data_IF_871723921420
#
_entry.id   IF_871723921420
#
_cell.length_a   1.000
_cell.length_b   1.000
_cell.length_c   1.000
_cell.angle_alpha   90.00
_cell.angle_beta   90.00
_cell.angle_gamma   90.00
#
_symmetry.space_group_name_H-M   'P 1'
#
loop_
_entity.id
_entity.type
_entity.pdbx_description
1 polymer ?
#
# COMPACT_ATOMS: atom_id res chain seq x y z
N UNK A 1 -10.76 -15.05 32.14
CA UNK A 1 -11.74 -14.58 30.75
C UNK A 1 -12.19 -13.44 30.88
N UNK A 2 -11.37 -12.25 30.51
CA UNK A 2 -11.24 -10.47 30.73
C UNK A 2 -12.48 -9.94 29.99
N UNK A 3 -13.36 -9.84 30.21
CA UNK A 3 -14.46 -9.26 28.82
C UNK A 3 -13.63 -8.23 28.11
N UNK A 4 -13.75 -8.14 27.07
CA UNK A 4 -13.56 -7.24 25.93
C UNK A 4 -13.77 -6.46 26.33
N UNK A 5 -12.93 -4.83 26.76
CA UNK A 5 -12.79 -3.80 26.97
C UNK A 5 -13.89 -3.42 25.38
N UNK A 6 -15.08 -2.81 25.33
CA UNK A 6 -15.38 -2.05 24.67
C UNK A 6 -14.83 -0.81 24.64
N UNK A 7 -14.09 -0.33 23.74
CA UNK A 7 -13.64 0.74 23.60
C UNK A 7 -14.30 1.92 22.91
N UNK A 8 -15.09 2.59 23.50
CA UNK A 8 -16.06 3.59 23.53
C UNK A 8 -15.70 4.35 21.75
N UNK A 9 -16.95 4.31 21.27
CA UNK A 9 -17.11 4.55 19.64
C UNK A 9 -16.39 6.20 19.65
N UNK A 10 -15.70 6.53 19.26
CA UNK A 10 -15.08 7.81 19.26
C UNK A 10 -15.72 9.06 17.98
N UNK A 11 -16.55 9.64 18.04
CA UNK A 11 -16.80 9.87 16.81
C UNK A 11 -16.14 11.19 16.38
N UNK A 12 -14.86 11.54 15.83
CA UNK A 12 -14.89 13.02 15.40
C UNK A 12 -16.39 13.93 14.55
N UNK A 13 -16.28 14.85 15.39
CA UNK A 13 -17.46 15.83 15.38
C UNK A 13 -16.73 17.18 14.82
N UNK A 14 -17.50 18.04 14.16
CA UNK A 14 -17.00 19.78 14.03
C UNK A 14 -16.70 20.11 15.26
N UNK A 15 -17.42 19.70 16.35
CA UNK A 15 -16.50 20.91 18.16
C UNK A 15 -15.03 19.87 17.88
N UNK A 16 -15.26 19.15 18.12
CA UNK A 16 -13.55 18.34 18.32
C UNK A 16 -12.41 18.94 17.57
N UNK A 17 -13.15 18.87 15.86
CA UNK A 17 -12.25 19.08 14.95
C UNK A 17 -11.87 20.54 15.06
N UNK A 18 -13.03 21.31 15.35
CA UNK A 18 -12.52 22.99 15.08
C UNK A 18 -11.36 23.13 16.41
N UNK A 19 -11.34 22.67 17.45
CA UNK A 19 -10.42 22.16 18.53
C UNK A 19 -8.93 21.92 17.90
N UNK A 20 -9.26 20.82 17.44
CA UNK A 20 -7.76 20.06 16.62
C UNK A 20 -7.31 21.08 15.78
N UNK A 21 -8.03 21.59 14.68
CA UNK A 21 -7.39 22.41 13.70
C UNK A 21 -7.05 24.15 14.17
N UNK A 22 -7.67 24.34 15.73
CA UNK A 22 -7.30 25.75 16.35
C UNK A 22 -5.74 25.66 16.99
N UNK A 23 -5.30 24.36 17.06
CA UNK A 23 -3.67 24.58 17.93
C UNK A 23 -3.35 23.02 17.33
N UNK A 24 -2.97 22.67 15.67
CA UNK A 24 -2.72 21.60 15.92
C UNK A 24 -0.71 20.80 16.10
N UNK A 25 -0.35 22.30 16.80
CA UNK A 25 0.82 22.15 17.12
C UNK A 25 0.81 21.59 18.93
N UNK A 26 -0.75 21.20 19.47
CA UNK A 26 -0.60 20.66 20.94
C UNK A 26 -0.38 19.32 20.98
N UNK A 27 0.17 18.43 19.97
CA UNK A 27 1.15 17.58 19.88
C UNK A 27 0.76 16.41 19.98
N UNK A 28 -0.41 16.29 20.09
CA UNK A 28 -1.13 14.56 19.59
C UNK A 28 -1.18 13.97 18.69
N UNK A 29 -1.81 15.40 17.78
CA UNK A 29 -2.39 15.21 16.40
C UNK A 29 -1.64 15.14 15.07
N UNK A 30 -0.51 15.50 15.49
CA UNK A 30 0.86 15.70 14.32
C UNK A 30 2.02 14.61 14.81
N UNK A 31 1.64 13.58 13.89
CA UNK A 31 2.92 12.43 13.36
C UNK A 31 4.33 13.07 12.28
N UNK A 32 5.00 12.98 13.07
CA UNK A 32 6.31 12.64 12.21
C UNK A 32 6.93 11.12 12.01
N UNK A 33 6.70 10.84 10.79
CA UNK A 33 7.19 9.69 10.65
C UNK A 33 8.59 9.85 9.47
N UNK A 34 10.05 9.23 9.84
CA UNK A 34 11.53 9.49 9.70
C UNK A 34 11.64 10.13 8.19
N UNK A 35 10.81 10.34 7.35
CA UNK A 35 10.75 10.71 6.10
C UNK A 35 10.21 11.84 5.59
N UNK A 36 10.16 13.06 6.83
CA UNK A 36 9.76 14.34 6.47
C UNK A 36 8.52 14.95 6.19
N UNK A 37 7.02 14.04 6.11
CA UNK A 37 6.00 14.40 5.82
C UNK A 37 4.93 14.70 6.81
N UNK A 38 4.83 15.75 7.51
CA UNK A 38 4.22 15.82 8.49
C UNK A 38 2.60 15.43 8.07
N UNK A 39 1.78 14.59 8.63
CA UNK A 39 0.38 14.07 8.52
C UNK A 39 -0.15 14.39 10.17
N UNK A 40 -1.59 14.66 9.33
CA UNK A 40 -2.41 14.97 10.59
C UNK A 40 -2.95 14.04 11.09
N UNK A 41 -2.78 13.60 12.67
CA UNK A 41 -3.30 12.38 13.10
C UNK A 41 -4.68 12.01 13.98
N UNK A 42 -5.65 11.56 13.10
CA UNK A 42 -6.84 11.49 13.79
C UNK A 42 -7.41 9.96 13.78
N UNK A 43 -6.28 9.10 14.39
CA UNK A 43 -6.43 7.80 14.65
C UNK A 43 -7.04 7.42 15.76
N UNK A 44 -6.94 8.21 16.95
CA UNK A 44 -8.40 8.02 17.72
C UNK A 44 -9.52 7.96 17.73
N UNK A 45 -9.98 8.19 16.40
CA UNK A 45 -11.34 8.38 16.02
C UNK A 45 -11.92 7.23 15.26
N UNK A 46 -12.63 6.67 15.67
CA UNK A 46 -13.50 5.31 15.49
C UNK A 46 -14.71 5.52 13.75
N UNK A 47 -14.86 6.92 13.77
CA UNK A 47 -15.67 7.64 12.92
C UNK A 47 -15.84 9.07 12.91
N UNK A 48 -16.20 9.32 11.76
CA UNK A 48 -15.94 10.77 11.65
C UNK A 48 -18.01 10.94 11.06
N UNK A 49 -18.18 12.60 11.49
CA UNK A 49 -19.09 12.93 11.08
C UNK A 49 -18.97 13.51 9.50
N UNK A 50 -20.18 13.04 8.27
CA UNK A 50 -20.00 14.27 7.25
C UNK A 50 -19.65 15.90 7.28
N UNK A 51 -20.23 16.35 8.26
CA UNK A 51 -20.00 17.56 8.30
C UNK A 51 -18.54 18.15 9.09
N UNK A 52 -18.13 17.21 9.74
CA UNK A 52 -16.40 17.29 10.20
C UNK A 52 -15.54 16.85 9.18
N UNK A 53 -16.21 16.09 8.15
CA UNK A 53 -14.67 15.57 7.09
C UNK A 53 -15.12 16.50 6.05
N UNK A 54 -16.16 17.54 5.49
CA UNK A 54 -16.27 18.37 5.22
C UNK A 54 -15.44 19.73 5.56
N UNK A 55 -15.93 19.90 6.78
CA UNK A 55 -14.86 20.86 7.52
C UNK A 55 -12.89 20.40 7.11
N UNK A 56 -12.62 19.61 7.52
CA UNK A 56 -11.40 19.15 7.70
C UNK A 56 -10.77 18.81 5.97
N UNK A 57 -11.40 18.53 4.80
CA UNK A 57 -10.92 18.93 3.65
C UNK A 57 -11.08 20.69 3.28
N UNK A 58 -12.50 21.42 3.68
CA UNK A 58 -11.99 22.36 3.44
C UNK A 58 -11.12 23.40 4.29
N UNK A 59 -10.16 22.71 5.06
CA UNK A 59 -8.92 23.47 5.92
C UNK A 59 -7.95 22.92 5.68
N UNK A 60 -7.34 22.32 4.57
CA UNK A 60 -6.51 21.59 4.12
C UNK A 60 -5.12 22.95 3.30
N UNK A 61 -6.13 23.25 2.79
CA UNK A 61 -4.87 24.37 2.50
C UNK A 61 -3.94 25.34 3.73
N UNK A 62 -4.87 25.31 4.35
CA UNK A 62 -4.30 26.29 5.74
C UNK A 62 -3.43 25.02 6.68
N UNK A 63 -3.73 23.58 6.25
CA UNK A 63 -2.79 23.08 7.56
C UNK A 63 -1.57 22.68 6.44
N UNK A 64 -1.65 22.64 4.90
CA UNK A 64 -0.71 22.42 4.02
C UNK A 64 0.31 23.57 4.33
N UNK A 65 -0.38 25.10 4.05
CA UNK A 65 0.62 26.30 4.47
C UNK A 65 1.16 26.53 5.72
N UNK A 66 0.55 26.30 6.99
CA UNK A 66 1.25 26.31 7.96
C UNK A 66 2.04 25.28 8.48
N UNK A 67 1.57 24.37 8.43
CA UNK A 67 1.90 22.83 9.26
C UNK A 67 2.51 21.39 8.16
N UNK A 68 2.81 22.30 7.12
CA UNK A 68 3.18 20.83 5.37
C UNK A 68 2.53 19.79 5.54
N UNK A 69 1.25 20.20 6.23
CA UNK A 69 0.40 18.31 6.36
C UNK A 69 -0.03 17.99 4.98
N UNK A 70 0.19 16.99 4.48
CA UNK A 70 -0.17 16.67 2.55
C UNK A 70 -0.68 14.97 2.94
N UNK A 71 -0.54 14.20 4.85
CA UNK A 71 -0.65 12.87 4.73
C UNK A 71 -2.18 13.60 5.78
N UNK A 72 -3.13 12.69 6.11
CA UNK A 72 -4.01 12.35 6.66
C UNK A 72 -4.15 10.92 7.09
N UNK A 73 -4.01 10.39 8.23
CA UNK A 73 -3.82 9.55 9.02
C UNK A 73 -5.65 8.98 10.05
N UNK A 74 -6.08 8.29 9.47
CA UNK A 74 -7.60 7.95 9.66
C UNK A 74 -7.51 6.19 10.00
N UNK A 75 -6.69 6.09 10.79
CA UNK A 75 -6.51 4.65 10.67
C UNK A 75 -7.27 3.70 12.07
N UNK A 76 -8.04 4.88 12.82
CA UNK A 76 -9.07 4.03 13.67
C UNK A 76 -10.57 4.23 12.84
N UNK A 77 -10.62 4.64 11.84
CA UNK A 77 -12.04 4.43 11.18
C UNK A 77 -12.23 2.98 10.73
N UNK A 78 -13.09 2.37 11.30
CA UNK A 78 -13.52 0.66 11.01
C UNK A 78 -14.37 0.52 9.77
N UNK A 79 -15.41 1.95 9.68
CA UNK A 79 -16.08 1.75 8.50
C UNK A 79 -16.43 2.80 7.67
N UNK A 80 -16.13 2.85 6.33
CA UNK A 80 -15.79 3.89 5.04
C UNK A 80 -17.62 4.01 4.43
N UNK A 81 -18.18 5.19 4.27
CA UNK A 81 -19.56 5.40 3.61
C UNK A 81 -19.23 5.76 2.21
N UNK A 82 -20.31 5.89 1.51
CA UNK A 82 -19.92 6.04 -0.02
C UNK A 82 -19.96 7.55 0.36
N UNK A 83 -20.62 8.01 0.80
CA UNK A 83 -20.67 9.61 0.95
C UNK A 83 -19.42 10.27 1.68
N UNK A 84 -19.01 9.49 2.89
CA UNK A 84 -17.64 9.72 3.59
C UNK A 84 -17.03 9.34 2.61
N UNK A 85 -16.57 8.41 1.89
CA UNK A 85 -15.27 8.32 0.58
C UNK A 85 -15.50 9.57 -0.58
N UNK A 86 -16.28 10.13 -1.10
CA UNK A 86 -16.79 11.17 -1.70
C UNK A 86 -16.04 12.23 -1.03
N UNK A 87 -15.94 12.83 -0.10
CA UNK A 87 -15.65 13.76 0.89
C UNK A 87 -14.09 13.83 1.02
N UNK A 88 -13.22 12.33 1.19
CA UNK A 88 -12.72 12.14 1.56
C UNK A 88 -11.04 12.20 0.61
N UNK A 89 -12.04 11.79 -0.75
CA UNK A 89 -11.45 11.63 -1.99
C UNK A 89 -10.72 13.17 -2.30
N UNK A 90 -11.18 14.32 -1.80
CA UNK A 90 -11.30 15.55 -2.05
C UNK A 90 -10.35 16.50 -1.28
N UNK A 91 -9.32 15.60 -0.11
CA UNK A 91 -7.86 15.43 0.23
C UNK A 91 -6.86 15.15 -0.79
N UNK A 92 -6.29 16.26 -0.73
CA UNK A 92 -5.00 16.45 -1.74
C UNK A 92 -3.29 15.95 -1.18
N UNK A 93 -2.97 14.71 -1.32
CA UNK A 93 -2.55 14.11 -1.11
C UNK A 93 -2.34 13.08 -0.30
N UNK A 94 -2.13 11.81 0.71
CA UNK A 94 -1.51 10.35 1.42
C UNK A 94 -3.29 10.68 2.32
N UNK A 95 -3.79 9.84 2.25
CA UNK A 95 -4.98 8.64 2.95
C UNK A 95 -4.37 7.23 3.63
N UNK A 96 -4.25 7.35 4.72
CA UNK A 96 -4.34 6.03 5.50
C UNK A 96 -5.67 5.83 6.18
N UNK A 97 -6.06 4.46 6.03
CA UNK A 97 -7.40 4.06 6.37
C UNK A 97 -7.11 2.88 6.64
N UNK A 98 -6.20 2.09 7.86
CA UNK A 98 -5.73 0.96 8.06
C UNK A 98 -6.75 0.48 8.98
N UNK A 99 -7.51 0.80 9.56
CA UNK A 99 -8.56 0.42 10.41
C UNK A 99 -9.53 -0.57 9.24
N UNK A 100 -10.27 0.16 8.46
CA UNK A 100 -11.29 -0.21 7.65
C UNK A 100 -11.34 -2.17 7.58
N UNK A 101 -12.33 -2.61 7.55
CA UNK A 101 -12.32 -3.99 7.62
C UNK A 101 -12.85 -4.79 5.63
N UNK A 102 -13.29 -3.70 5.57
CA UNK A 102 -14.54 -4.09 4.01
C UNK A 102 -14.22 -2.42 3.25
N UNK A 103 -14.77 -2.48 2.12
CA UNK A 103 -14.68 -1.67 1.40
C UNK A 103 -15.76 -1.76 0.24
N UNK A 104 -17.09 -0.74 0.15
CA UNK A 104 -17.66 -1.33 -0.68
C UNK A 104 -17.12 -0.91 -2.46
N UNK A 105 -17.62 -1.32 -2.97
CA UNK A 105 -17.09 -0.72 -4.41
C UNK A 105 -17.91 0.58 -4.99
N UNK A 106 -18.48 1.21 -4.06
CA UNK A 106 -18.97 2.74 -4.46
C UNK A 106 -17.82 3.67 -3.83
N UNK A 107 -17.68 3.02 -2.51
CA UNK A 107 -16.50 3.64 -1.54
C UNK A 107 -15.18 3.65 -2.15
N UNK A 108 -14.76 2.67 -2.59
CA UNK A 108 -13.65 2.17 -3.48
C UNK A 108 -13.53 2.93 -4.93
N UNK A 109 -14.25 3.06 -5.42
CA UNK A 109 -14.72 4.01 -6.61
C UNK A 109 -14.62 5.28 -6.44
N UNK A 110 -15.35 6.03 -5.19
CA UNK A 110 -15.26 7.20 -4.70
C UNK A 110 -14.28 7.85 -4.21
N UNK A 111 -13.63 7.25 -2.97
CA UNK A 111 -12.47 7.56 -2.74
C UNK A 111 -11.11 7.46 -3.90
N UNK A 112 -11.12 6.43 -4.83
CA UNK A 112 -10.21 6.34 -5.72
C UNK A 112 -10.13 6.75 -6.71
N UNK A 113 -11.16 7.47 -7.34
CA UNK A 113 -11.32 8.23 -8.92
C UNK A 113 -10.50 9.55 -9.09
N UNK A 114 -9.22 9.70 -9.64
CA UNK A 114 -8.82 10.76 -9.75
C UNK A 114 -7.90 11.13 -8.67
N UNK A 115 -7.70 10.13 -7.24
CA UNK A 115 -7.10 10.69 -6.35
C UNK A 115 -5.49 10.33 -6.53
N UNK A 116 -4.96 11.24 -6.06
CA UNK A 116 -3.48 11.37 -6.69
C UNK A 116 -2.12 11.05 -5.31
N UNK A 117 -2.79 10.98 -4.27
CA UNK A 117 -2.02 10.32 -3.21
C UNK A 117 -1.63 9.43 -2.95
N UNK A 118 -0.71 8.63 -2.36
CA UNK A 118 -0.91 7.01 -1.72
C UNK A 118 -2.83 7.12 -1.06
N UNK A 119 -2.91 5.48 -1.20
CA UNK A 119 -4.08 5.07 -0.75
C UNK A 119 -3.55 3.59 0.28
N UNK A 120 -3.42 3.94 1.97
CA UNK A 120 -3.29 2.74 2.44
C UNK A 120 -4.94 2.22 3.49
N UNK A 121 -5.06 0.87 2.59
CA UNK A 121 -6.24 0.51 3.23
C UNK A 121 -5.54 -1.23 3.82
N UNK A 122 -4.53 -0.92 4.96
CA UNK A 122 -4.08 -2.35 5.25
C UNK A 122 -4.62 -3.24 5.82
N UNK A 123 -5.98 -2.82 6.55
CA UNK A 123 -7.14 -3.70 7.63
C UNK A 123 -8.01 -4.94 6.75
N UNK A 124 -7.92 -4.53 5.39
CA UNK A 124 -8.86 -5.17 4.74
C UNK A 124 -8.33 -6.99 4.63
N UNK A 125 -8.86 -7.60 4.32
CA UNK A 125 -8.54 -8.85 4.24
C UNK A 125 -8.79 -9.85 3.07
N UNK A 126 -10.13 -9.31 2.73
CA UNK A 126 -10.74 -9.59 1.40
C UNK A 126 -10.92 -8.91 0.39
N UNK A 127 -10.96 -8.62 -0.63
CA UNK A 127 -11.08 -7.46 -1.90
C UNK A 127 -12.37 -8.18 -2.61
N UNK A 128 -13.09 -7.85 -3.14
CA UNK A 128 -13.92 -8.53 -4.39
C UNK A 128 -13.23 -7.49 -5.77
N UNK A 129 -13.59 -8.44 -6.74
CA UNK A 129 -13.07 -7.80 -7.81
C UNK A 129 -13.51 -6.67 -8.61
N UNK A 130 -14.71 -6.65 -8.61
CA UNK A 130 -15.16 -5.09 -9.01
C UNK A 130 -14.88 -3.45 -7.58
N UNK A 131 -14.49 -4.20 -6.53
CA UNK A 131 -13.88 -3.23 -5.77
C UNK A 131 -12.06 -3.05 -6.16
N UNK A 132 -11.80 -3.91 -6.38
CA UNK A 132 -10.45 -3.73 -6.93
C UNK A 132 -10.13 -3.61 -8.46
N UNK A 133 -11.59 -3.39 -9.01
CA UNK A 133 -11.11 -2.93 -10.69
C UNK A 133 -11.48 -1.22 -10.79
N UNK A 134 -12.00 -0.77 -9.23
CA UNK A 134 -12.43 0.51 -9.00
C UNK A 134 -11.12 1.00 -8.09
N UNK A 135 -10.55 0.78 -7.44
CA UNK A 135 -9.34 1.02 -6.84
C UNK A 135 -8.28 1.31 -7.76
N UNK A 136 -7.96 0.49 -8.80
CA UNK A 136 -7.12 0.97 -9.86
C UNK A 136 -7.17 2.05 -10.40
N UNK A 137 -8.12 3.31 -10.47
CA UNK A 137 -8.11 4.37 -10.90
C UNK A 137 -7.83 5.57 -9.93
N UNK A 138 -6.89 4.78 -8.58
CA UNK A 138 -5.51 5.50 -8.31
C UNK A 138 -4.87 6.16 -8.79
N UNK A 139 -4.02 6.94 -8.54
CA UNK A 139 -2.92 7.42 -9.58
C UNK A 139 -1.70 7.74 -8.96
N UNK A 140 -2.04 7.06 -7.16
CA UNK A 140 -0.51 7.14 -6.65
C UNK A 140 -0.31 6.04 -6.19
N UNK A 141 0.26 5.66 -5.34
CA UNK A 141 0.66 3.86 -3.93
C UNK A 141 -0.83 3.56 -3.67
N UNK A 142 -0.81 2.25 -3.99
CA UNK A 142 -2.33 1.56 -3.03
C UNK A 142 -1.36 0.39 -2.50
N UNK A 143 -1.56 0.44 -1.15
CA UNK A 143 -1.16 -0.25 0.10
C UNK A 143 -2.06 -0.97 -0.09
N UNK A 144 -2.36 -2.25 0.35
CA UNK A 144 -3.33 -3.37 0.64
C UNK A 144 -2.91 -4.67 1.26
N UNK A 145 -1.73 -4.33 2.01
CA UNK A 145 -0.91 -5.07 3.06
C UNK A 145 -1.48 -6.28 3.95
N UNK A 146 -3.08 -5.84 3.90
CA UNK A 146 -3.64 -6.87 4.91
C UNK A 146 -4.22 -8.04 4.03
N UNK A 147 -4.29 -7.95 2.70
CA UNK A 147 -4.63 -9.07 1.47
C UNK A 147 -3.91 -10.77 1.70
N UNK A 148 -4.60 -11.47 2.54
CA UNK A 148 -3.37 -12.53 2.34
C UNK A 148 -4.09 -13.58 0.89
N UNK A 149 -4.73 -13.53 0.34
CA UNK A 149 -4.64 -14.15 -0.83
C UNK A 149 -5.71 -12.87 -1.82
N UNK A 150 -5.91 -13.49 -3.34
CA UNK A 150 -6.56 -12.41 -4.17
C UNK A 150 -7.49 -13.62 -5.21
N UNK A 151 -8.53 -13.04 -5.12
CA UNK A 151 -9.37 -13.42 -6.48
C UNK A 151 -8.72 -13.17 -7.82
N UNK A 152 -8.77 -14.33 -8.88
CA UNK A 152 -8.50 -13.96 -10.10
C UNK A 152 -8.90 -12.57 -10.63
N UNK A 153 -10.16 -12.37 -9.92
CA UNK A 153 -10.97 -10.90 -10.79
C UNK A 153 -9.82 -9.47 -10.41
N UNK A 154 -9.43 -9.85 -8.83
CA UNK A 154 -8.64 -8.40 -8.44
C UNK A 154 -7.24 -8.98 -8.97
N UNK A 155 -6.62 -10.15 -9.03
CA UNK A 155 -5.24 -10.14 -9.58
C UNK A 155 -5.55 -9.92 -11.46
N UNK A 156 -6.54 -9.53 -11.98
CA UNK A 156 -6.38 -9.38 -13.31
C UNK A 156 -6.81 -7.70 -13.56
N UNK A 157 -7.58 -6.96 -12.39
CA UNK A 157 -7.69 -5.82 -12.13
C UNK A 157 -6.44 -4.81 -11.81
N UNK A 158 -5.48 -5.78 -10.92
CA UNK A 158 -4.21 -5.28 -10.26
C UNK A 158 -3.22 -5.25 -11.38
N UNK A 159 -3.41 -6.04 -12.35
CA UNK A 159 -2.59 -6.47 -13.64
C UNK A 159 -2.48 -4.96 -14.59
N UNK A 160 -3.68 -4.36 -14.59
CA UNK A 160 -3.62 -3.16 -15.05
C UNK A 160 -3.19 -1.91 -14.17
N UNK A 161 -3.05 -1.84 -13.34
CA UNK A 161 -2.49 -0.78 -12.45
C UNK A 161 -1.55 -0.28 -12.81
N UNK A 162 -1.33 0.99 -12.80
CA UNK A 162 -0.04 1.81 -13.52
C UNK A 162 0.79 2.19 -12.35
N UNK A 163 0.81 2.16 -11.54
CA UNK A 163 0.95 2.62 -10.29
C UNK A 163 1.86 2.26 -9.10
N UNK A 164 2.29 2.27 -8.39
CA UNK A 164 2.95 1.75 -7.23
C UNK A 164 1.63 0.70 -6.78
N UNK A 165 2.05 -0.68 -6.29
CA UNK A 165 1.03 -1.57 -5.30
C UNK A 165 1.95 -2.67 -4.64
N UNK A 166 1.40 -2.22 -3.71
CA UNK A 166 1.72 -3.15 -2.05
C UNK A 166 0.65 -4.14 -1.91
N UNK A 167 1.37 -5.30 -1.84
CA UNK A 167 0.45 -6.46 -1.65
C UNK A 167 1.20 -7.57 -0.85
N UNK A 168 1.87 -6.87 0.86
CA UNK A 168 3.05 -7.35 1.67
C UNK A 168 2.27 -8.74 2.21
N UNK A 169 0.71 -9.13 2.70
CA UNK A 169 0.18 -9.99 2.99
C UNK A 169 0.53 -11.03 2.34
N UNK A 170 0.19 -10.88 1.45
CA UNK A 170 0.43 -12.44 0.98
C UNK A 170 1.51 -13.30 0.72
N UNK A 171 1.07 -14.63 1.36
CA UNK A 171 2.53 -15.08 2.21
C UNK A 171 3.36 -16.24 0.87
N UNK A 172 2.12 -16.53 -0.08
CA UNK A 172 2.52 -17.26 -1.19
C UNK A 172 1.64 -16.79 -2.14
N UNK A 173 2.17 -17.16 -3.25
CA UNK A 173 1.90 -17.03 -4.87
C UNK A 173 1.70 -17.89 -5.79
N UNK A 174 1.12 -18.36 -6.67
CA UNK A 174 0.96 -19.34 -7.59
C UNK A 174 1.74 -19.20 -8.57
N UNK A 175 1.61 -20.14 -9.39
CA UNK A 175 2.47 -19.75 -11.05
C UNK A 175 1.05 -19.28 -11.73
N UNK A 176 0.09 -19.54 -11.60
CA UNK A 176 -0.55 -18.33 -12.34
C UNK A 176 -1.21 -17.40 -12.05
N UNK A 177 -1.32 -17.08 -10.59
CA UNK A 177 -1.06 -15.65 -9.98
C UNK A 177 -0.36 -15.04 -10.36
N UNK A 178 0.95 -15.52 -10.05
CA UNK A 178 2.09 -14.39 -11.07
C UNK A 178 1.51 -13.93 -12.39
N UNK A 179 1.49 -15.25 -12.89
CA UNK A 179 1.50 -14.83 -15.00
C UNK A 179 0.03 -13.87 -14.58
N UNK A 180 -1.20 -14.04 -13.76
CA UNK A 180 -2.25 -13.32 -13.97
C UNK A 180 -1.84 -11.54 -13.35
N UNK A 181 -1.26 -11.65 -12.15
CA UNK A 181 -0.95 -9.84 -11.58
C UNK A 181 0.09 -9.40 -12.48
N UNK A 182 1.14 -10.01 -13.60
CA UNK A 182 1.88 -9.24 -14.37
C UNK A 182 1.86 -9.10 -15.88
N UNK A 183 0.24 -10.25 -15.95
CA UNK A 183 0.36 -10.39 -17.76
C UNK A 183 -0.05 -8.95 -18.52
N UNK A 184 -0.74 -7.60 -17.71
CA UNK A 184 -0.62 -6.31 -18.32
C UNK A 184 -0.05 -5.37 -17.84
N UNK A 185 1.07 -5.91 -17.10
CA UNK A 185 2.00 -4.89 -17.22
C UNK A 185 2.71 -4.22 -18.10
N UNK A 186 2.23 -3.24 -19.23
CA UNK A 186 2.72 -2.42 -19.95
C UNK A 186 3.07 -0.76 -19.72
N UNK A 187 3.28 -0.68 -18.37
CA UNK A 187 3.38 1.01 -18.16
C UNK A 187 4.62 1.15 -18.28
N UNK A 188 5.07 2.18 -19.04
CA UNK A 188 6.42 2.84 -19.24
C UNK A 188 6.87 3.86 -17.99
N UNK A 189 6.71 3.57 -17.01
CA UNK A 189 7.03 3.63 -15.83
C UNK A 189 5.79 2.78 -14.34
N UNK A 190 6.40 1.97 -14.36
CA UNK A 190 5.51 1.29 -13.42
C UNK A 190 6.36 1.30 -11.95
N UNK A 191 5.90 2.05 -10.66
CA UNK A 191 6.50 2.74 -9.92
C UNK A 191 7.37 1.23 -9.17
N UNK A 192 6.45 0.57 -8.20
CA UNK A 192 6.80 -0.98 -7.54
C UNK A 192 5.94 -1.63 -7.68
N UNK A 193 6.09 -2.97 -7.36
CA UNK A 193 5.27 -4.02 -6.50
C UNK A 193 5.94 -4.77 -5.33
N UNK A 194 5.16 -4.53 -4.46
CA UNK A 194 5.78 -5.16 -3.07
C UNK A 194 4.77 -6.17 -2.95
N UNK A 195 5.70 -7.30 -2.44
CA UNK A 195 5.59 -8.76 -2.11
C UNK A 195 6.35 -9.45 -1.25
N UNK A 196 6.85 -8.64 0.27
CA UNK A 196 7.59 -8.52 1.11
C UNK A 196 7.21 -9.75 2.04
N UNK A 197 5.81 -10.23 1.98
CA UNK A 197 5.45 -11.17 2.71
C UNK A 197 5.82 -13.18 2.13
N UNK A 198 5.91 -12.72 0.88
CA UNK A 198 6.28 -13.99 0.54
C UNK A 198 7.68 -14.05 0.80
N UNK A 199 7.76 -15.48 1.17
CA UNK A 199 8.68 -16.24 1.73
C UNK A 199 9.61 -17.16 1.27
N UNK A 200 9.24 -17.60 -0.26
CA UNK A 200 9.57 -18.57 -1.02
C UNK A 200 9.04 -18.37 -2.52
N UNK A 201 9.91 -18.86 -3.30
CA UNK A 201 9.24 -18.71 -4.82
C UNK A 201 9.49 -20.37 -5.43
N UNK A 202 8.75 -21.03 -6.22
CA UNK A 202 8.67 -21.54 -7.40
C UNK A 202 9.67 -21.46 -8.63
N UNK A 203 10.47 -22.00 -9.05
CA UNK A 203 10.76 -21.09 -10.72
C UNK A 203 10.11 -20.22 -11.04
N UNK A 204 8.79 -21.18 -11.56
CA UNK A 204 7.92 -20.57 -12.84
C UNK A 204 7.37 -19.67 -12.53
N UNK A 205 7.24 -19.14 -10.74
CA UNK A 205 6.74 -17.81 -10.06
C UNK A 205 7.72 -16.69 -10.36
N UNK A 206 8.81 -17.28 -10.20
CA UNK A 206 10.34 -16.39 -10.24
C UNK A 206 10.49 -16.21 -11.41
N UNK A 207 10.27 -16.53 -12.72
CA UNK A 207 10.47 -15.82 -14.41
C UNK A 207 9.29 -15.60 -14.83
N UNK A 208 7.37 -15.38 -14.15
CA UNK A 208 7.09 -14.37 -14.39
C UNK A 208 7.30 -13.09 -13.83
N UNK A 209 7.73 -13.49 -12.18
CA UNK A 209 7.62 -12.27 -11.84
C UNK A 209 8.97 -11.07 -12.48
N UNK A 210 10.25 -11.93 -12.67
CA UNK A 210 11.56 -11.42 -13.22
C UNK A 210 10.78 -10.39 -14.35
N UNK A 211 9.58 -10.59 -15.11
CA UNK A 211 9.20 -9.87 -16.44
C UNK A 211 8.42 -8.35 -16.39
N UNK A 212 8.42 -8.42 -14.78
CA UNK A 212 7.45 -7.19 -13.92
C UNK A 212 8.60 -5.66 -14.52
N UNK A 213 7.83 -5.16 -15.43
CA UNK A 213 8.53 -3.86 -15.77
C UNK A 213 9.09 -2.67 -14.73
N UNK A 214 8.94 -2.64 -13.19
CA UNK A 214 9.32 -1.82 -11.97
C UNK A 214 10.05 -2.68 -11.36
N UNK A 215 10.33 -1.86 -10.04
CA UNK A 215 11.20 -2.09 -8.87
C UNK A 215 10.33 -3.22 -8.31
N UNK A 216 10.54 -4.28 -7.83
CA UNK A 216 10.18 -5.43 -7.15
C UNK A 216 10.92 -5.91 -6.08
N UNK A 217 9.55 -5.78 -4.90
CA UNK A 217 10.21 -5.90 -3.34
C UNK A 217 10.03 -7.63 -3.04
N UNK A 218 10.87 -8.07 -2.92
CA UNK A 218 10.92 -9.36 -2.21
C UNK A 218 11.50 -9.85 -0.84
N UNK A 219 11.29 -8.78 0.12
CA UNK A 219 12.33 -8.58 1.31
C UNK A 219 11.85 -9.73 2.25
N UNK A 220 11.01 -10.62 2.06
CA UNK A 220 10.67 -11.48 2.70
C UNK A 220 11.54 -12.90 2.35
N UNK A 221 12.18 -13.11 1.13
CA UNK A 221 12.59 -14.10 1.29
C UNK A 221 13.85 -13.71 1.96
N UNK A 222 14.33 -15.03 2.44
CA UNK A 222 16.02 -15.39 3.44
C UNK A 222 16.76 -16.36 2.38
N UNK A 223 16.05 -17.15 1.53
CA UNK A 223 17.16 -18.04 1.03
C UNK A 223 16.65 -17.47 -0.17
N UNK A 224 17.77 -18.10 -1.15
CA UNK A 224 17.25 -18.24 -2.64
C UNK A 224 18.15 -19.68 -3.39
N UNK A 225 17.43 -20.00 -4.11
CA UNK A 225 17.94 -21.16 -4.79
C UNK A 225 18.67 -20.59 -6.29
N UNK A 226 19.68 -21.63 -6.76
CA UNK A 226 20.44 -21.06 -7.89
C UNK A 226 19.68 -20.45 -8.98
N UNK A 227 18.49 -21.59 -10.01
CA UNK A 227 17.79 -21.50 -10.47
C UNK A 227 16.91 -20.00 -10.49
N UNK A 228 16.29 -19.65 -9.01
CA UNK A 228 15.25 -19.13 -9.31
C UNK A 228 16.37 -17.38 -9.00
N UNK A 229 17.68 -17.51 -8.47
CA UNK A 229 18.48 -16.37 -8.55
C UNK A 229 18.64 -16.17 -9.74
N UNK A 230 18.75 -17.28 -10.90
CA UNK A 230 19.18 -17.07 -12.49
C UNK A 230 17.86 -16.09 -12.69
N UNK A 231 16.51 -17.10 -12.83
CA UNK A 231 15.39 -16.32 -13.27
C UNK A 231 14.98 -15.02 -12.64
N UNK A 232 15.01 -14.25 -10.76
CA UNK A 232 15.13 -12.86 -10.74
C UNK A 232 16.14 -11.92 -11.64
N UNK A 233 17.35 -12.52 -11.89
CA UNK A 233 18.33 -11.81 -12.36
C UNK A 233 17.96 -11.15 -13.82
N UNK A 234 17.48 -11.66 -14.50
CA UNK A 234 16.53 -11.12 -15.45
C UNK A 234 15.86 -10.11 -15.43
N UNK A 235 15.42 -9.84 -14.56
CA UNK A 235 14.47 -8.49 -14.28
C UNK A 235 15.35 -7.27 -14.55
N UNK A 236 14.62 -6.61 -15.04
CA UNK A 236 15.15 -5.34 -15.70
C UNK A 236 15.25 -3.70 -14.73
N UNK A 237 14.86 -3.76 -13.83
CA UNK A 237 14.82 -2.73 -12.68
C UNK A 237 15.24 -2.99 -11.23
N UNK A 238 15.35 -2.58 -10.18
CA UNK A 238 15.93 -2.61 -9.24
C UNK A 238 14.99 -3.69 -8.60
N UNK A 239 15.68 -4.99 -7.93
CA UNK A 239 15.30 -5.98 -7.16
C UNK A 239 15.58 -5.77 -5.97
N UNK A 240 14.64 -5.90 -4.88
CA UNK A 240 15.01 -5.67 -3.38
C UNK A 240 14.74 -7.14 -2.67
N UNK A 241 15.70 -7.42 -2.06
CA UNK A 241 16.04 -9.09 -1.15
C UNK A 241 16.59 -8.35 -0.23
N UNK A 242 16.08 -7.43 0.34
CA UNK A 242 16.80 -7.25 2.01
C UNK A 242 16.67 -8.46 3.20
N UNK A 243 15.91 -9.30 3.24
CA UNK A 243 15.62 -10.54 3.70
C UNK A 243 16.71 -11.32 3.66
N UNK A 244 17.28 -11.48 2.72
CA UNK A 244 18.49 -12.21 2.18
C UNK A 244 19.45 -12.86 3.64
N UNK A 245 19.27 -13.65 4.05
CA UNK A 245 20.72 -14.26 5.31
C UNK A 245 21.77 -15.18 4.90
N UNK A 246 21.36 -16.12 3.55
CA UNK A 246 22.31 -16.77 3.20
C UNK A 246 22.31 -16.57 1.26
N UNK A 247 23.04 -17.09 0.41
CA UNK A 247 23.10 -17.49 -0.99
C UNK A 247 24.29 -18.48 -1.28
N UNK A 248 24.10 -18.89 -2.17
CA UNK A 248 24.74 -20.07 -2.34
C UNK A 248 26.14 -18.94 -3.69
N UNK A 249 27.39 -19.35 -4.24
CA UNK A 249 28.25 -18.88 -4.60
C UNK A 249 27.71 -18.65 -5.74
N UNK A 250 26.61 -19.38 -6.56
CA UNK A 250 26.41 -19.87 -7.76
C UNK A 250 24.80 -18.68 -7.72
N UNK A 251 23.98 -18.35 -6.78
CA UNK A 251 22.99 -17.60 -7.22
C UNK A 251 23.63 -16.24 -6.67
N UNK A 252 24.45 -16.04 -6.14
CA UNK A 252 25.44 -14.29 -5.77
C UNK A 252 25.63 -14.15 -7.50
N UNK A 253 26.12 -14.74 -7.48
CA UNK A 253 26.51 -14.85 -9.30
C UNK A 253 25.62 -14.34 -10.30
N UNK A 254 24.74 -15.19 -10.06
CA UNK A 254 23.69 -15.16 -11.34
C UNK A 254 22.76 -13.35 -10.95
N UNK A 255 22.94 -13.14 -9.55
CA UNK A 255 22.33 -11.77 -9.04
C UNK A 255 23.27 -10.79 -9.74
N UNK A 256 24.79 -11.09 -9.13
CA UNK A 256 25.98 -10.00 -9.78
C UNK A 256 25.72 -10.03 -11.62
N UNK A 257 25.07 -10.63 -11.93
CA UNK A 257 25.28 -10.51 -13.48
C UNK A 257 24.03 -9.97 -14.11
N UNK A 258 23.24 -9.67 -13.29
CA UNK A 258 22.07 -9.12 -13.65
C UNK A 258 22.46 -7.72 -14.55
N UNK A 259 21.77 -7.68 -15.88
CA UNK A 259 21.83 -6.48 -17.32
C UNK A 259 21.80 -4.96 -16.66
N UNK A 260 20.61 -4.91 -15.63
CA UNK A 260 20.06 -4.01 -15.80
C UNK A 260 19.77 -3.64 -14.13
N UNK A 261 19.51 -2.91 -13.69
CA UNK A 261 19.30 -1.84 -12.19
C UNK A 261 20.12 -2.97 -10.99
N UNK A 262 19.91 -2.80 -9.83
CA UNK A 262 20.88 -3.24 -8.93
C UNK A 262 19.66 -3.92 -8.17
N UNK A 263 20.55 -4.71 -7.33
CA UNK A 263 19.95 -5.90 -6.30
C UNK A 263 20.54 -4.85 -4.86
N UNK A 264 19.39 -4.75 -4.31
CA UNK A 264 19.31 -4.41 -2.79
C UNK A 264 19.15 -6.03 -1.99
N UNK A 265 19.99 -6.23 -0.73
CA UNK A 265 21.07 -5.45 -0.37
C UNK A 265 22.58 -5.16 -1.41
N UNK A 266 23.26 -4.41 -0.85
CA UNK A 266 24.51 -5.05 -1.87
C UNK A 266 25.40 -6.31 -1.55
N UNK A 267 25.16 -7.07 -2.86
CA UNK A 267 25.83 -8.20 -2.46
C UNK A 267 27.24 -8.45 -2.14
N UNK A 268 27.84 -7.76 -1.68
CA UNK A 268 29.41 -8.11 -1.49
C UNK A 268 29.45 -8.60 -0.07
N UNK A 269 28.06 -8.31 1.10
CA UNK A 269 27.89 -8.92 2.17
C UNK A 269 27.86 -10.31 2.19
N UNK A 270 27.71 -11.08 1.07
CA UNK A 270 27.43 -12.37 1.40
C UNK A 270 28.33 -13.13 0.81
#
# INVERSE_FOLDING_TARGET
MGKPEIKEKLVLSVKELKVILKNPDDNEFLSSEEFVIFGLDLNLFSDISLDAAELLVKSQSKLEQKFEIKKLLLNGLVNLSDELAIILNQWVGDIQLNGLKSISTDAALSLSKNHNGAIWINGIVDLSGDAASTLIQNTGWLYLDGLLTLSNEALSSFSKFKHGLSLNGLTQLTDDEAKLLIKNKNSPYPLGLELNGLTALTLPTAIELAKYPGNLHLDGISNLKDDIAEALSKSRQILFLNGLEKLSKKAKEHLLKKPQGTVSPDLKWF
#
